data_IF_737459463472
#
_entry.id   IF_737459463472
#
_cell.length_a   1.000
_cell.length_b   1.000
_cell.length_c   1.000
_cell.angle_alpha   90.00
_cell.angle_beta   90.00
_cell.angle_gamma   90.00
#
_symmetry.space_group_name_H-M   'P 1'
#
loop_
_entity.id
_entity.type
_entity.pdbx_description
1 polymer ?
#
# COMPACT_ATOMS: atom_id res chain seq x y z
N UNK A 1 45.86 45.47 -11.14
CA UNK A 1 44.48 44.80 -11.46
C UNK A 1 44.67 43.24 -10.90
N UNK A 2 44.35 43.37 -9.35
CA UNK A 2 45.00 41.32 -9.05
C UNK A 2 43.14 40.92 -9.39
N UNK A 3 43.09 40.22 -10.75
CA UNK A 3 41.76 38.75 -10.23
C UNK A 3 41.96 37.85 -10.21
N UNK A 4 41.52 37.92 -8.69
CA UNK A 4 41.68 36.27 -8.10
C UNK A 4 40.61 35.36 -8.45
N UNK A 5 40.87 34.21 -9.22
CA UNK A 5 39.89 33.37 -9.26
C UNK A 5 39.77 32.66 -8.61
N UNK A 6 38.97 32.65 -8.06
CA UNK A 6 38.28 31.62 -6.20
C UNK A 6 37.58 30.32 -7.21
N UNK A 7 38.11 29.55 -6.72
CA UNK A 7 37.61 28.07 -6.99
C UNK A 7 36.60 27.62 -6.50
N UNK A 8 35.37 28.23 -6.96
CA UNK A 8 33.96 27.13 -6.33
C UNK A 8 33.59 25.89 -6.42
N UNK A 9 34.68 24.58 -5.96
CA UNK A 9 33.82 23.31 -6.41
C UNK A 9 32.73 23.18 -5.52
N UNK A 10 31.18 23.24 -6.24
CA UNK A 10 30.40 22.57 -6.42
C UNK A 10 29.88 21.38 -6.13
N UNK A 11 30.34 20.64 -4.05
CA UNK A 11 29.82 19.78 -4.04
C UNK A 11 28.31 19.29 -4.43
N UNK A 12 27.78 18.76 -5.64
CA UNK A 12 26.78 18.19 -5.77
C UNK A 12 26.55 16.70 -4.83
N UNK A 13 26.26 17.27 -3.83
CA UNK A 13 25.87 16.21 -2.75
C UNK A 13 24.61 15.18 -3.00
N UNK A 14 24.96 14.45 -4.02
CA UNK A 14 23.97 13.46 -4.21
C UNK A 14 23.66 12.44 -2.94
N UNK A 15 22.52 12.91 -2.33
CA UNK A 15 21.78 12.20 -1.36
C UNK A 15 20.65 11.43 -1.80
N UNK A 16 21.41 10.46 -3.01
CA UNK A 16 20.43 9.12 -2.83
C UNK A 16 19.99 8.36 -2.09
N UNK A 17 19.51 8.71 -1.04
CA UNK A 17 18.86 7.56 0.23
C UNK A 17 18.08 7.00 -0.47
N UNK A 18 18.73 5.86 -0.54
CA UNK A 18 17.36 4.89 -1.42
C UNK A 18 16.66 4.33 -0.13
N UNK A 19 15.26 4.61 -0.14
CA UNK A 19 14.64 4.83 0.97
C UNK A 19 14.18 3.37 0.38
N UNK A 20 15.00 2.13 0.81
CA UNK A 20 14.65 0.83 1.28
C UNK A 20 13.74 0.49 1.79
N UNK A 21 12.53 0.58 1.51
CA UNK A 21 11.00 0.62 2.68
C UNK A 21 11.82 -0.82 3.70
N UNK A 22 11.47 -0.52 5.22
CA UNK A 22 12.00 -1.60 5.92
C UNK A 22 11.53 -2.92 5.60
N UNK A 23 11.90 -3.75 5.51
CA UNK A 23 11.29 -5.35 5.14
C UNK A 23 10.73 -5.71 6.49
N UNK A 24 9.06 -5.87 6.32
CA UNK A 24 8.26 -6.33 6.71
C UNK A 24 8.87 -7.22 8.16
N UNK A 25 8.46 -7.07 9.53
CA UNK A 25 8.71 -7.79 10.76
C UNK A 25 8.10 -8.84 10.54
N UNK A 26 8.46 -10.36 10.74
CA UNK A 26 8.26 -11.65 10.58
C UNK A 26 6.67 -11.79 11.45
N UNK A 27 6.40 -10.87 12.42
CA UNK A 27 5.44 -10.78 13.03
C UNK A 27 4.62 -9.49 12.88
N UNK A 28 4.58 -9.11 11.64
CA UNK A 28 3.64 -7.54 11.10
C UNK A 28 2.56 -8.14 10.87
N UNK A 29 1.74 -7.68 11.58
CA UNK A 29 0.28 -7.94 11.17
C UNK A 29 0.06 -7.40 9.67
N UNK A 30 -0.42 -8.15 8.46
CA UNK A 30 -1.26 -8.17 7.71
C UNK A 30 -1.98 -8.24 7.12
N UNK A 31 -3.06 -7.15 6.86
CA UNK A 31 -4.53 -7.13 6.37
C UNK A 31 -4.66 -7.94 4.80
N UNK A 32 -5.47 -8.98 5.22
CA UNK A 32 -5.89 -10.11 3.71
C UNK A 32 -7.18 -9.48 3.55
N UNK A 33 -7.19 -8.93 2.39
CA UNK A 33 -8.67 -9.16 1.79
C UNK A 33 -8.91 -10.56 0.88
N UNK A 34 -10.02 -11.03 1.09
CA UNK A 34 -10.42 -12.10 0.11
C UNK A 34 -11.39 -11.24 -1.25
N UNK A 35 -10.70 -12.11 -2.29
CA UNK A 35 -11.46 -11.52 -3.18
C UNK A 35 -12.49 -12.56 -3.86
N UNK A 36 -13.86 -12.46 -3.83
CA UNK A 36 -14.90 -13.11 -3.88
C UNK A 36 -15.86 -13.09 -4.89
N UNK A 37 -16.03 -13.77 -5.84
CA UNK A 37 -16.81 -13.14 -6.55
C UNK A 37 -18.18 -13.85 -7.13
N UNK A 38 -19.34 -13.90 -6.66
CA UNK A 38 -20.32 -14.89 -6.92
C UNK A 38 -20.27 -15.32 -8.34
N UNK A 39 -20.42 -16.87 -8.37
CA UNK A 39 -20.66 -17.50 -10.19
C UNK A 39 -21.61 -16.33 -11.02
N UNK A 40 -23.15 -15.91 -10.40
CA UNK A 40 -24.06 -15.16 -10.94
C UNK A 40 -23.55 -13.37 -10.64
N UNK A 41 -22.80 -12.84 -10.41
CA UNK A 41 -22.68 -11.55 -10.05
C UNK A 41 -22.41 -10.94 -11.37
N UNK A 42 -23.34 -10.03 -12.04
CA UNK A 42 -23.55 -9.85 -13.07
C UNK A 42 -24.78 -9.90 -13.64
N UNK A 43 -24.96 -11.22 -13.81
CA UNK A 43 -26.56 -11.88 -14.37
C UNK A 43 -27.60 -11.51 -13.90
N UNK A 44 -27.48 -11.35 -11.97
CA UNK A 44 -29.22 -11.52 -11.26
C UNK A 44 -29.63 -10.15 -11.26
N UNK A 45 -28.90 -8.90 -11.63
CA UNK A 45 -29.33 -7.45 -11.61
C UNK A 45 -28.58 -6.90 -12.66
N UNK A 46 -29.17 -6.53 -13.78
CA UNK A 46 -28.58 -5.83 -14.54
C UNK A 46 -28.51 -4.10 -14.26
N UNK A 47 -29.06 -3.74 -13.42
CA UNK A 47 -29.56 -2.25 -13.41
C UNK A 47 -29.21 -1.12 -11.76
N UNK A 48 -28.95 -2.52 -10.81
CA UNK A 48 -28.88 -2.11 -9.59
C UNK A 48 -27.35 -1.85 -9.23
N UNK A 49 -26.09 -2.58 -9.75
CA UNK A 49 -25.22 -2.36 -9.13
C UNK A 49 -24.01 -1.96 -10.24
N UNK A 50 -24.11 -0.52 -10.83
CA UNK A 50 -22.75 0.41 -11.08
C UNK A 50 -21.41 0.19 -9.67
N UNK A 51 -21.62 -0.52 -8.93
CA UNK A 51 -20.80 -0.29 -7.84
C UNK A 51 -20.02 -1.41 -8.04
N UNK A 52 -19.96 -2.72 -8.93
CA UNK A 52 -18.80 -3.14 -9.14
C UNK A 52 -18.75 -4.49 -8.42
N UNK A 53 -17.78 -5.61 -7.82
CA UNK A 53 -17.91 -6.50 -7.23
C UNK A 53 -17.93 -6.01 -5.64
N UNK A 54 -18.49 -7.04 -4.61
CA UNK A 54 -19.03 -6.81 -3.24
C UNK A 54 -17.92 -6.30 -2.57
N UNK A 55 -16.58 -7.35 -3.06
CA UNK A 55 -15.23 -7.00 -2.45
C UNK A 55 -14.17 -5.82 -2.55
N UNK A 56 -14.79 -5.15 -3.30
CA UNK A 56 -13.80 -3.86 -3.68
C UNK A 56 -14.97 -2.65 -3.65
N UNK A 57 -15.36 -2.76 -2.69
CA UNK A 57 -16.67 -1.18 -2.89
C UNK A 57 -15.97 0.07 -2.22
N UNK A 58 -14.88 -0.18 -0.91
CA UNK A 58 -13.52 0.39 -0.05
C UNK A 58 -12.28 0.18 -0.75
N UNK A 59 -12.34 -0.34 -1.48
CA UNK A 59 -10.15 -0.53 -1.79
C UNK A 59 -9.87 0.19 -2.54
N UNK A 60 -9.13 0.75 -2.33
CA UNK A 60 -8.18 0.73 -0.51
C UNK A 60 -7.88 1.34 0.63
N UNK A 61 -8.72 2.20 0.64
CA UNK A 61 -9.37 2.94 1.18
C UNK A 61 -9.76 2.61 2.92
N UNK A 62 -10.35 1.53 3.22
CA UNK A 62 -10.68 0.86 4.24
C UNK A 62 -9.59 0.19 5.02
N UNK A 63 -8.46 -0.07 3.62
CA UNK A 63 -7.01 -0.83 4.72
C UNK A 63 -6.62 0.54 5.07
N UNK A 64 -6.42 1.35 4.30
CA UNK A 64 -5.13 1.85 4.92
C UNK A 64 -5.88 3.04 6.26
N UNK A 65 -7.24 3.09 6.45
CA UNK A 65 -7.80 3.33 7.24
C UNK A 65 -7.74 2.57 8.96
N UNK A 66 -7.75 1.17 8.26
CA UNK A 66 -7.14 0.47 9.49
C UNK A 66 -6.09 -0.18 9.56
N UNK A 67 -4.96 0.43 8.83
CA UNK A 67 -3.45 0.59 9.33
C UNK A 67 -2.89 1.54 9.99
N UNK A 68 -3.79 2.92 9.79
CA UNK A 68 -4.10 4.23 10.09
C UNK A 68 -4.15 4.04 12.19
N UNK A 69 -5.16 3.50 12.00
CA UNK A 69 -5.61 3.46 13.59
C UNK A 69 -4.76 2.20 14.21
N UNK A 70 -4.52 1.01 13.58
CA UNK A 70 -2.98 0.25 14.26
C UNK A 70 -2.22 0.74 14.36
N UNK A 71 -1.86 1.58 13.50
CA UNK A 71 -0.07 2.41 14.05
C UNK A 71 0.00 3.34 15.20
N UNK A 72 -1.52 4.15 15.07
CA UNK A 72 -2.33 5.01 16.29
C UNK A 72 -2.28 4.33 17.32
N UNK A 73 -2.85 3.28 17.73
CA UNK A 73 -3.91 3.12 18.64
C UNK A 73 -2.87 1.59 19.38
N UNK A 74 -2.42 1.04 18.87
CA UNK A 74 -1.20 -0.51 19.00
C UNK A 74 0.36 -0.06 18.72
N UNK A 75 0.83 -1.11 19.59
CA UNK A 75 2.46 -1.22 18.66
C UNK A 75 2.10 -2.32 18.56
N UNK A 76 1.37 -2.85 17.56
CA UNK A 76 1.24 -4.37 16.61
C UNK A 76 2.07 -3.49 15.42
N UNK A 77 3.73 -4.15 15.03
CA UNK A 77 3.65 -4.07 13.87
C UNK A 77 3.25 -4.24 12.75
N UNK A 78 3.14 -3.63 11.51
CA UNK A 78 2.28 -3.94 10.82
C UNK A 78 3.33 -3.60 8.95
N UNK A 79 2.46 -4.56 8.16
CA UNK A 79 3.77 -4.28 7.01
C UNK A 79 3.27 -3.20 6.25
N UNK A 80 1.91 -2.14 6.57
CA UNK A 80 1.65 -1.63 5.24
C UNK A 80 0.94 -1.59 3.82
N UNK A 81 0.87 -3.08 3.68
CA UNK A 81 0.40 -3.33 2.75
C UNK A 81 -0.36 -4.55 2.62
N UNK A 82 -1.56 -4.13 1.91
CA UNK A 82 -2.50 -5.37 1.91
C UNK A 82 -2.45 -6.33 1.20
N UNK A 83 -3.01 -7.58 1.04
CA UNK A 83 -2.97 -8.64 0.18
C UNK A 83 -4.48 -9.02 -0.45
N UNK A 84 -4.25 -8.98 -1.34
CA UNK A 84 -5.56 -9.75 -2.13
C UNK A 84 -5.69 -11.43 -2.42
N UNK A 85 -6.38 -12.34 -1.66
CA UNK A 85 -6.26 -13.52 -1.99
C UNK A 85 -7.79 -13.92 -2.78
N UNK A 86 -7.45 -15.25 -3.36
CA UNK A 86 -8.68 -15.54 -3.73
C UNK A 86 -8.86 -16.94 -2.94
N UNK A 87 -10.40 -17.57 -3.20
CA UNK A 87 -10.60 -18.72 -2.57
C UNK A 87 -9.83 -20.14 -3.08
N UNK A 88 -9.53 -20.26 -4.24
CA UNK A 88 -8.80 -21.06 -5.04
C UNK A 88 -6.59 -20.77 -5.07
N UNK A 89 -6.65 -19.86 -4.20
CA UNK A 89 -5.18 -19.80 -3.58
C UNK A 89 -4.75 -20.67 -3.03
N UNK A 90 -3.58 -21.53 -3.17
CA UNK A 90 -3.04 -22.70 -2.38
C UNK A 90 -2.58 -22.31 -1.44
N UNK A 91 -1.94 -20.67 -1.55
CA UNK A 91 -1.03 -20.34 -0.20
C UNK A 91 -1.65 -19.89 1.84
#
# INVERSE_FOLDING_TARGET
>A
MLFTFIYLALVEGSFAQSSQAPSPSPNAFTFIRIRWNAPDWGRRLPFYFSAGPPWFHDYPTAEKNMYTALRLLTKVPVTGEAKILTLDTDE
#
